data_IF_721462249288
#
_entry.id   IF_721462249288
#
_cell.length_a   1.000
_cell.length_b   1.000
_cell.length_c   1.000
_cell.angle_alpha   90.00
_cell.angle_beta   90.00
_cell.angle_gamma   90.00
#
_symmetry.space_group_name_H-M   'P 1'
#
loop_
_entity.id
_entity.type
_entity.pdbx_description
1 polymer ?
#
# COMPACT_ATOMS: atom_id res chain seq x y z
N UNK A 1 -0.16 -15.16 58.44
CA UNK A 1 0.36 -16.09 57.21
C UNK A 1 -0.19 -15.47 55.71
N UNK A 2 -1.40 -15.06 55.72
CA UNK A 2 -1.84 -13.55 54.74
C UNK A 2 -1.49 -12.10 55.21
N UNK A 3 -0.60 -11.76 54.59
CA UNK A 3 0.03 -11.03 55.03
C UNK A 3 2.00 -10.31 55.39
N UNK A 4 2.10 -11.90 55.26
CA UNK A 4 3.60 -12.43 55.53
C UNK A 4 4.41 -12.17 54.06
N UNK A 5 5.93 -11.54 54.46
CA UNK A 5 6.95 -11.53 53.23
C UNK A 5 7.24 -13.24 53.37
N UNK A 6 7.39 -13.40 52.28
CA UNK A 6 7.99 -14.85 51.74
C UNK A 6 9.01 -14.33 50.63
N UNK A 7 10.11 -15.64 50.30
CA UNK A 7 11.04 -15.31 48.83
C UNK A 7 10.98 -16.14 48.17
N UNK A 8 10.86 -15.69 47.18
CA UNK A 8 10.98 -16.84 45.66
C UNK A 8 12.03 -17.02 45.04
N UNK A 9 12.93 -18.19 44.63
CA UNK A 9 13.97 -17.96 43.89
C UNK A 9 14.23 -16.89 42.97
N UNK A 10 13.14 -17.28 41.88
CA UNK A 10 13.48 -16.01 40.55
C UNK A 10 12.58 -14.67 40.66
N UNK A 11 11.92 -14.74 41.62
CA UNK A 11 11.05 -13.50 41.62
C UNK A 11 11.22 -12.70 42.76
N UNK A 12 12.13 -13.17 43.76
CA UNK A 12 12.59 -12.08 44.93
C UNK A 12 11.45 -12.09 45.82
N UNK A 13 11.40 -10.99 47.19
CA UNK A 13 10.79 -11.01 48.03
C UNK A 13 9.01 -10.50 47.61
N UNK A 14 7.95 -11.07 48.25
CA UNK A 14 6.64 -10.71 47.78
C UNK A 14 6.06 -10.95 49.30
N UNK A 15 5.02 -10.14 49.30
CA UNK A 15 3.68 -10.87 50.39
C UNK A 15 2.56 -11.53 49.96
N UNK A 16 2.45 -12.55 50.66
CA UNK A 16 1.26 -13.29 50.61
C UNK A 16 -0.47 -12.80 50.55
N UNK A 17 -1.01 -12.60 49.34
CA UNK A 17 -2.07 -11.57 49.66
C UNK A 17 -3.43 -12.82 49.13
N UNK A 18 -3.47 -13.87 49.10
CA UNK A 18 -4.52 -14.70 49.34
C UNK A 18 -3.92 -16.60 49.32
N UNK A 19 -4.50 -16.79 50.06
CA UNK A 19 -4.33 -18.69 50.42
C UNK A 19 -5.42 -19.20 49.55
N UNK A 20 -5.16 -20.15 48.70
CA UNK A 20 -5.92 -21.68 48.14
C UNK A 20 -5.56 -22.94 48.27
N UNK A 21 -6.55 -23.46 48.42
CA UNK A 21 -6.25 -25.21 48.63
C UNK A 21 -5.90 -25.65 49.70
N UNK A 22 -6.83 -25.07 50.68
CA UNK A 22 -6.11 -25.58 52.21
C UNK A 22 -4.80 -25.06 52.32
N UNK A 23 -3.86 -23.54 51.75
CA UNK A 23 -3.02 -23.21 52.08
C UNK A 23 -1.95 -23.91 51.50
N UNK A 24 -2.25 -24.58 50.12
CA UNK A 24 -1.13 -25.81 49.46
C UNK A 24 -0.64 -24.50 48.55
N UNK A 25 -1.09 -23.62 47.99
CA UNK A 25 -1.08 -22.75 46.98
C UNK A 25 -1.35 -21.01 47.74
N UNK A 26 0.09 -20.23 46.99
CA UNK A 26 -0.38 -18.97 47.72
C UNK A 26 -0.28 -17.97 46.54
N UNK A 27 -1.31 -17.00 46.48
CA UNK A 27 -0.76 -16.01 45.89
C UNK A 27 -0.19 -14.80 45.96
N UNK A 28 1.10 -14.19 45.93
CA UNK A 28 2.34 -13.64 46.20
C UNK A 28 2.06 -12.49 45.21
N UNK A 29 2.22 -11.31 45.79
CA UNK A 29 2.06 -10.07 45.15
C UNK A 29 3.68 -9.53 45.26
N UNK A 30 4.71 -9.61 44.24
CA UNK A 30 6.00 -9.47 44.19
C UNK A 30 6.44 -8.01 44.72
N UNK A 31 7.57 -7.71 45.14
CA UNK A 31 7.81 -5.83 45.08
C UNK A 31 7.86 -5.52 43.77
N UNK A 32 8.48 -6.17 42.40
CA UNK A 32 8.16 -5.77 41.31
C UNK A 32 7.15 -5.20 40.73
N UNK A 33 5.58 -6.00 41.52
CA UNK A 33 4.57 -5.44 41.11
C UNK A 33 3.58 -6.73 40.33
N UNK A 34 4.49 -7.81 39.67
CA UNK A 34 4.31 -9.07 39.45
C UNK A 34 2.85 -9.49 40.26
N UNK A 35 2.02 -10.37 39.90
CA UNK A 35 1.44 -11.16 41.16
C UNK A 35 0.82 -12.61 40.21
N UNK A 36 1.20 -13.52 40.96
CA UNK A 36 0.95 -14.93 40.67
C UNK A 36 0.94 -15.92 41.30
N UNK A 37 -0.16 -16.94 41.50
CA UNK A 37 -0.21 -17.84 42.09
C UNK A 37 0.90 -19.11 42.09
N UNK A 38 1.22 -19.76 43.38
CA UNK A 38 2.04 -21.04 42.99
C UNK A 38 1.96 -21.57 44.07
N UNK A 39 2.72 -22.97 43.87
CA UNK A 39 2.51 -23.82 45.46
C UNK A 39 3.71 -23.06 46.15
N UNK A 40 3.34 -23.60 47.89
CA UNK A 40 3.68 -23.29 48.85
C UNK A 40 5.03 -23.45 49.25
N UNK A 41 5.64 -24.34 48.73
CA UNK A 41 7.09 -25.41 48.87
C UNK A 41 8.00 -24.67 47.50
N UNK A 42 7.30 -23.49 46.61
CA UNK A 42 8.40 -22.74 46.07
C UNK A 42 8.92 -21.23 47.00
N UNK A 43 8.33 -21.62 48.08
CA UNK A 43 8.89 -19.72 48.57
C UNK A 43 9.62 -20.88 50.05
N UNK A 44 11.01 -19.69 50.18
CA UNK A 44 11.45 -20.00 51.32
C UNK A 44 11.32 -18.31 52.56
N UNK A 45 11.84 -18.79 53.75
CA UNK A 45 11.49 -17.61 54.85
C UNK A 45 10.38 -17.08 55.21
N UNK A 46 9.83 -17.11 56.48
CA UNK A 46 9.11 -16.55 57.08
C UNK A 46 9.75 -15.75 58.23
N UNK A 47 10.11 -14.70 57.42
CA UNK A 47 11.22 -13.52 58.29
C UNK A 47 10.05 -12.32 58.93
N UNK A 48 9.55 -12.19 60.34
CA UNK A 48 8.68 -11.49 61.26
C UNK A 48 10.04 -10.43 61.16
N UNK A 49 9.48 -8.93 60.92
CA UNK A 49 10.08 -7.62 61.07
C UNK A 49 11.33 -7.67 61.25
N UNK A 50 11.99 -6.63 60.27
CA UNK A 50 11.74 -5.12 60.55
C UNK A 50 12.12 -4.17 58.73
N UNK A 51 11.56 -2.96 59.40
CA UNK A 51 11.40 -1.91 57.94
C UNK A 51 12.56 -1.19 57.68
N UNK A 52 12.89 -1.64 56.08
CA UNK A 52 13.61 -0.54 55.53
C UNK A 52 13.26 -0.72 53.82
N UNK A 53 12.48 0.01 54.01
CA UNK A 53 12.35 -0.19 51.91
C UNK A 53 13.13 0.29 51.10
N UNK A 54 14.16 -0.31 50.54
CA UNK A 54 15.39 0.65 49.73
C UNK A 54 14.13 1.55 48.43
N UNK A 55 14.43 2.38 48.28
CA UNK A 55 13.59 3.61 47.77
C UNK A 55 13.92 2.50 46.56
N UNK A 56 12.64 2.66 45.54
CA UNK A 56 11.76 2.00 44.55
C UNK A 56 12.79 2.92 43.65
N UNK A 57 13.79 2.10 42.93
CA UNK A 57 14.61 2.68 41.19
C UNK A 57 13.65 3.33 40.77
N UNK A 58 13.91 4.54 40.40
CA UNK A 58 13.41 5.50 39.63
C UNK A 58 12.62 5.11 38.48
N UNK A 59 11.28 4.91 38.13
CA UNK A 59 10.95 4.30 37.17
C UNK A 59 11.69 4.83 35.75
N UNK A 60 11.64 4.52 34.36
CA UNK A 60 12.30 4.74 33.74
C UNK A 60 11.27 5.34 32.94
N UNK A 61 11.24 7.13 32.74
CA UNK A 61 10.59 7.47 32.08
C UNK A 61 11.17 7.89 30.74
N UNK A 62 11.21 7.07 29.89
CA UNK A 62 11.95 7.51 28.25
C UNK A 62 11.82 9.08 28.40
N UNK A 63 12.82 10.03 28.06
CA UNK A 63 12.74 11.34 27.30
C UNK A 63 11.61 10.96 26.22
N UNK A 64 10.93 11.90 26.02
CA UNK A 64 9.97 11.76 24.52
C UNK A 64 11.12 11.94 23.90
N UNK A 65 11.11 10.64 22.35
CA UNK A 65 11.88 11.15 21.51
C UNK A 65 11.52 12.29 21.05
N UNK A 66 12.37 13.66 20.17
CA UNK A 66 11.84 14.34 19.29
C UNK A 66 10.89 14.25 17.83
N UNK A 67 9.91 14.60 17.65
CA UNK A 67 9.22 14.47 16.49
C UNK A 67 10.02 13.91 15.20
N UNK A 68 10.91 14.71 14.60
CA UNK A 68 11.67 14.64 14.18
C UNK A 68 12.96 12.88 14.19
N UNK A 69 13.14 12.76 15.54
CA UNK A 69 13.87 11.35 15.58
C UNK A 69 12.89 10.29 15.47
N UNK A 70 11.71 10.37 16.03
CA UNK A 70 11.17 9.31 15.65
C UNK A 70 10.39 8.84 14.67
N UNK A 71 10.14 10.46 13.65
CA UNK A 71 10.05 10.11 12.28
C UNK A 71 11.06 9.15 11.01
N UNK A 72 12.23 9.73 11.63
CA UNK A 72 13.65 8.81 11.21
C UNK A 72 13.58 7.62 12.04
N UNK A 73 13.51 7.09 12.89
CA UNK A 73 13.33 5.59 13.37
C UNK A 73 12.12 4.51 12.84
N UNK A 74 10.80 5.15 12.60
CA UNK A 74 10.06 4.74 11.55
C UNK A 74 10.68 4.75 10.27
N UNK A 75 11.54 5.32 9.31
CA UNK A 75 11.92 5.05 8.23
C UNK A 75 12.92 3.88 8.53
N UNK A 76 13.77 3.81 9.26
CA UNK A 76 14.77 2.92 9.51
C UNK A 76 14.26 1.35 9.84
N UNK A 77 13.01 1.60 10.75
CA UNK A 77 12.78 0.22 10.74
C UNK A 77 11.63 -0.30 9.72
N UNK A 78 11.35 0.58 8.85
CA UNK A 78 10.44 0.21 7.51
C UNK A 78 11.51 -0.52 6.64
N UNK A 79 12.37 0.08 6.31
CA UNK A 79 13.30 -0.35 5.71
C UNK A 79 14.16 -1.50 6.15
N UNK A 80 14.62 -1.82 7.69
CA UNK A 80 14.91 -2.94 7.95
C UNK A 80 13.94 -3.77 7.77
N UNK A 81 12.65 -4.06 7.33
CA UNK A 81 11.77 -5.04 6.86
C UNK A 81 11.62 -4.66 5.17
N UNK A 82 12.29 -4.26 4.38
CA UNK A 82 12.44 -3.95 3.41
C UNK A 82 11.52 -3.11 2.55
N UNK A 83 10.59 -2.56 3.81
CA UNK A 83 9.66 -1.60 3.04
C UNK A 83 9.83 0.05 2.71
N UNK A 84 9.73 0.50 1.87
CA UNK A 84 10.16 2.16 1.82
C UNK A 84 9.43 2.65 1.98
N UNK A 85 9.21 3.80 3.09
CA UNK A 85 7.79 4.27 3.37
C UNK A 85 7.49 5.65 2.64
N UNK A 86 6.20 5.84 2.90
CA UNK A 86 5.92 6.50 1.58
C UNK A 86 5.92 7.66 2.18
N UNK A 87 6.62 8.79 3.18
CA UNK A 87 6.60 9.85 3.17
C UNK A 87 7.86 10.18 2.98
N UNK A 88 8.94 9.72 2.63
CA UNK A 88 10.38 9.61 2.02
C UNK A 88 10.36 8.60 1.07
N UNK A 89 9.56 8.41 0.01
CA UNK A 89 9.87 7.68 -1.22
C UNK A 89 10.75 8.01 -2.20
N UNK A 90 10.65 9.59 -2.42
CA UNK A 90 11.49 10.30 -3.18
C UNK A 90 12.54 10.55 -2.60
N UNK A 91 12.99 10.87 -1.18
CA UNK A 91 13.98 10.61 -0.87
C UNK A 91 15.58 9.22 -1.17
N UNK A 92 14.58 7.94 -0.76
CA UNK A 92 14.84 6.66 -0.73
C UNK A 92 15.15 6.14 -2.34
N UNK A 93 14.53 6.73 -3.15
CA UNK A 93 14.65 6.31 -4.34
C UNK A 93 15.75 6.37 -5.12
N UNK A 94 16.11 4.84 -5.54
CA UNK A 94 17.69 4.90 -6.72
C UNK A 94 17.54 4.98 -8.16
N UNK A 95 17.88 5.71 -8.86
CA UNK A 95 17.85 5.09 -10.14
C UNK A 95 17.02 5.02 -10.70
N UNK A 96 15.60 5.83 -10.66
CA UNK A 96 14.36 5.74 -11.56
C UNK A 96 14.34 7.05 -11.92
N UNK A 97 15.12 7.85 -12.13
CA UNK A 97 14.94 9.23 -12.38
C UNK A 97 13.98 9.54 -14.19
N UNK A 98 14.12 8.35 -15.08
CA UNK A 98 14.12 8.38 -16.38
C UNK A 98 12.56 7.57 -16.31
N UNK A 99 12.25 6.83 -15.80
CA UNK A 99 10.69 6.18 -15.30
C UNK A 99 10.23 7.04 -14.06
N UNK A 100 10.65 8.16 -13.67
CA UNK A 100 10.20 9.07 -13.17
C UNK A 100 9.30 9.67 -14.24
N UNK A 101 10.44 10.20 -15.25
CA UNK A 101 9.89 10.87 -16.06
C UNK A 101 8.86 10.85 -17.21
N UNK A 102 8.72 9.51 -17.30
CA UNK A 102 7.83 8.53 -17.94
C UNK A 102 6.67 8.53 -17.03
N UNK A 103 6.60 8.19 -15.98
CA UNK A 103 5.24 8.41 -15.14
C UNK A 103 4.65 9.74 -15.08
N UNK A 104 5.31 10.94 -15.05
CA UNK A 104 5.43 12.15 -15.09
C UNK A 104 4.51 12.67 -16.58
N UNK A 105 5.12 12.50 -17.56
CA UNK A 105 4.62 11.91 -19.17
C UNK A 105 3.35 11.70 -19.91
N UNK A 106 3.07 9.99 -18.59
CA UNK A 106 1.74 9.73 -19.23
C UNK A 106 0.88 9.83 -18.17
N UNK A 107 1.28 10.80 -16.89
CA UNK A 107 -0.04 11.36 -16.15
C UNK A 107 -0.23 12.75 -16.99
N UNK A 108 0.38 13.52 -17.44
CA UNK A 108 0.15 14.50 -18.30
C UNK A 108 -0.39 14.39 -19.45
N UNK A 109 -0.59 12.86 -20.59
CA UNK A 109 -0.76 12.46 -21.45
C UNK A 109 -2.32 11.85 -20.82
N UNK A 110 -2.61 11.39 -19.70
CA UNK A 110 -3.67 11.24 -19.26
C UNK A 110 -4.43 11.93 -19.14
N UNK A 111 -4.43 13.37 -18.33
CA UNK A 111 -5.08 14.78 -18.28
C UNK A 111 -4.95 15.30 -20.04
N UNK A 112 -4.18 15.23 -20.75
CA UNK A 112 -4.50 16.44 -21.67
C UNK A 112 -4.71 15.62 -22.97
N UNK A 113 -5.04 14.43 -22.97
CA UNK A 113 -5.19 13.43 -24.14
C UNK A 113 -6.58 12.23 -23.83
N UNK A 114 -6.83 12.11 -22.81
CA UNK A 114 -8.39 11.29 -22.19
C UNK A 114 -7.56 10.50 -21.30
N UNK A 115 -7.03 9.56 -21.39
CA UNK A 115 -5.91 8.47 -20.49
C UNK A 115 -4.69 7.87 -21.18
N UNK A 116 -3.87 7.32 -20.14
CA UNK A 116 -2.62 6.70 -20.51
C UNK A 116 -2.32 5.22 -19.85
N UNK A 117 -1.64 4.54 -20.37
CA UNK A 117 -1.58 3.57 -19.55
C UNK A 117 0.28 2.84 -19.49
N UNK A 118 0.64 2.65 -18.57
CA UNK A 118 2.08 1.80 -18.22
C UNK A 118 2.02 0.71 -17.55
N UNK A 119 2.44 -0.50 -18.44
CA UNK A 119 2.39 -1.70 -17.80
C UNK A 119 4.18 -1.71 -17.84
N UNK A 120 4.49 -2.33 -15.99
CA UNK A 120 5.81 -2.40 -15.68
C UNK A 120 6.46 -3.39 -15.12
N UNK A 121 7.29 -3.90 -15.82
CA UNK A 121 8.12 -4.87 -15.61
C UNK A 121 9.28 -5.23 -14.70
N UNK A 122 8.85 -6.28 -13.95
CA UNK A 122 10.47 -6.26 -12.85
C UNK A 122 10.62 -7.79 -12.25
N UNK A 123 11.77 -8.40 -12.35
CA UNK A 123 12.17 -9.36 -11.23
C UNK A 123 11.17 -8.68 -9.74
N UNK A 124 11.25 -9.72 -9.26
CA UNK A 124 10.78 -10.22 -7.56
C UNK A 124 12.25 -9.25 -7.23
N UNK A 125 11.90 -8.09 -6.32
CA UNK A 125 12.91 -7.15 -5.34
C UNK A 125 13.47 -6.22 -6.13
N UNK A 126 13.07 -5.81 -7.63
CA UNK A 126 13.42 -5.11 -8.10
C UNK A 126 12.94 -3.51 -7.77
N UNK A 127 11.68 -3.09 -7.28
CA UNK A 127 11.26 -1.98 -7.00
C UNK A 127 9.59 -1.94 -7.57
N UNK A 128 9.26 -2.87 -7.95
CA UNK A 128 7.54 -3.13 -8.89
C UNK A 128 6.98 -2.36 -7.61
N UNK A 129 6.67 -2.42 -6.45
CA UNK A 129 5.43 -1.91 -5.43
C UNK A 129 6.27 -0.78 -4.75
N UNK A 130 7.35 0.00 -5.51
CA UNK A 130 8.13 1.19 -5.29
C UNK A 130 7.80 1.89 -6.24
N UNK A 131 7.95 1.59 -7.54
CA UNK A 131 7.25 2.83 -8.93
C UNK A 131 5.59 2.95 -8.38
N UNK A 132 4.89 1.69 -7.93
CA UNK A 132 3.46 2.25 -7.69
C UNK A 132 3.26 3.14 -6.79
N UNK A 133 4.05 3.17 -5.72
CA UNK A 133 3.60 3.93 -4.69
C UNK A 133 4.57 5.94 -5.37
N UNK A 134 5.36 5.39 -6.14
CA UNK A 134 6.16 6.88 -6.67
C UNK A 134 5.04 7.22 -7.87
N UNK A 135 4.00 6.13 -8.50
CA UNK A 135 3.12 6.51 -9.65
C UNK A 135 2.04 7.32 -8.45
N UNK A 136 1.65 6.95 -7.57
CA UNK A 136 0.35 7.68 -6.73
C UNK A 136 0.89 8.94 -6.56
N UNK A 137 2.04 8.96 -5.85
CA UNK A 137 3.13 10.21 -5.06
C UNK A 137 2.32 11.24 -6.48
N UNK A 138 3.39 10.78 -7.02
CA UNK A 138 3.19 12.02 -8.46
C UNK A 138 1.59 12.52 -9.19
N UNK A 139 0.59 11.20 -8.72
CA UNK A 139 -0.15 11.42 -9.80
C UNK A 139 -1.22 12.54 -8.54
N UNK A 140 -1.03 11.84 -7.26
CA UNK A 140 -1.54 13.05 -6.20
C UNK A 140 -1.14 14.64 -5.73
N UNK A 141 0.13 14.92 -6.53
CA UNK A 141 0.70 15.59 -6.27
C UNK A 141 0.49 17.02 -8.08
N UNK A 142 -0.26 15.85 -8.78
CA UNK A 142 -0.90 16.60 -10.13
C UNK A 142 -2.60 16.38 -9.52
N UNK A 143 -2.95 16.25 -8.88
CA UNK A 143 -4.27 16.15 -8.19
C UNK A 143 -5.38 15.46 -8.84
N UNK A 144 -4.73 14.22 -9.42
CA UNK A 144 -5.65 13.04 -9.67
C UNK A 144 -5.91 12.73 -8.80
N UNK A 145 -7.01 12.09 -8.36
CA UNK A 145 -7.27 10.61 -7.50
C UNK A 145 -6.70 9.35 -7.46
N UNK A 146 -6.11 8.70 -6.58
CA UNK A 146 -5.39 7.69 -6.79
C UNK A 146 -5.99 5.80 -6.00
N UNK A 147 -6.45 5.48 -6.91
CA UNK A 147 -7.09 3.79 -6.40
C UNK A 147 -6.00 2.89 -6.62
N UNK A 148 -5.13 2.21 -5.70
CA UNK A 148 -4.27 1.33 -5.27
C UNK A 148 -5.23 -0.07 -5.01
N UNK A 149 -4.20 -1.31 -5.64
CA UNK A 149 -4.62 -2.45 -4.66
C UNK A 149 -3.33 -3.34 -5.38
N UNK A 150 -3.44 -4.60 -4.57
CA UNK A 150 -1.99 -5.69 -4.63
C UNK A 150 -3.03 -6.60 -5.02
N UNK A 151 -2.85 -7.62 -6.06
CA UNK A 151 -3.41 -8.72 -6.73
C UNK A 151 -2.70 -9.92 -5.70
N UNK A 152 -3.39 -11.03 -5.28
CA UNK A 152 -3.37 -11.71 -4.45
C UNK A 152 -4.31 -13.22 -5.29
N UNK A 153 -3.42 -14.76 -5.33
CA UNK A 153 -4.01 -15.69 -5.83
C UNK A 153 -5.70 -15.70 -4.88
N UNK A 154 -5.15 -15.86 -3.03
CA UNK A 154 -6.08 -16.38 -2.65
C UNK A 154 -6.91 -15.07 -2.19
N UNK A 155 -6.78 -13.84 -2.17
CA UNK A 155 -7.33 -12.80 -1.25
C UNK A 155 -8.41 -12.21 -2.52
N UNK A 156 -7.20 -12.02 -3.42
CA UNK A 156 -7.82 -10.61 -4.65
C UNK A 156 -7.29 -11.37 -5.76
N UNK A 157 -8.02 -12.15 -6.63
CA UNK A 157 -7.45 -13.04 -7.96
C UNK A 157 -7.68 -12.16 -9.11
N UNK A 158 -6.99 -11.82 -10.25
CA UNK A 158 -6.77 -11.06 -11.25
C UNK A 158 -8.62 -11.22 -11.48
N UNK A 159 -9.30 -12.32 -12.15
CA UNK A 159 -10.40 -12.81 -12.68
C UNK A 159 -11.46 -12.31 -11.94
N UNK A 160 -11.34 -11.65 -10.87
CA UNK A 160 -12.66 -11.66 -10.04
C UNK A 160 -12.85 -10.07 -9.87
N UNK A 161 -12.68 -9.72 -10.94
CA UNK A 161 -12.51 -7.55 -11.79
C UNK A 161 -14.06 -6.95 -11.25
N UNK A 162 -14.93 -7.70 -10.44
CA UNK A 162 -15.80 -7.30 -9.54
C UNK A 162 -15.42 -6.87 -8.39
N UNK A 163 -14.86 -7.61 -7.36
CA UNK A 163 -13.78 -7.65 -6.16
C UNK A 163 -13.01 -6.65 -6.16
N UNK A 164 -12.24 -6.78 -7.63
CA UNK A 164 -11.12 -5.56 -8.15
C UNK A 164 -11.11 -4.13 -7.53
N UNK A 165 -12.14 -4.21 -8.42
CA UNK A 165 -13.41 -2.89 -8.07
C UNK A 165 -13.26 -2.19 -6.86
N UNK A 166 -14.17 -2.98 -6.21
CA UNK A 166 -14.95 -2.89 -5.05
C UNK A 166 -13.54 -2.58 -3.87
N UNK A 167 -12.12 -3.10 -4.15
CA UNK A 167 -10.60 -2.82 -3.70
C UNK A 167 -10.28 -1.66 -3.93
N UNK A 168 -9.87 -0.98 -5.16
CA UNK A 168 -9.83 0.12 -5.47
C UNK A 168 -10.52 1.43 -5.34
N UNK A 169 -11.85 1.39 -5.44
CA UNK A 169 -13.02 2.14 -4.79
C UNK A 169 -13.01 2.21 -3.41
N UNK A 170 -12.73 1.47 -2.10
CA UNK A 170 -12.01 1.57 -1.11
C UNK A 170 -11.15 2.44 -0.35
N UNK A 171 -9.82 1.66 -1.72
CA UNK A 171 -8.52 2.71 -1.19
C UNK A 171 -8.12 3.92 -2.02
N UNK A 172 -9.68 4.54 -2.43
CA UNK A 172 -9.33 5.65 -3.26
C UNK A 172 -8.38 6.83 -2.08
N UNK A 173 -7.43 7.64 -2.57
CA UNK A 173 -6.63 8.41 -1.95
C UNK A 173 -7.42 9.84 -2.79
N UNK A 174 -7.04 11.15 -1.87
CA UNK A 174 -7.29 12.39 -2.44
C UNK A 174 -5.83 13.41 -2.17
N UNK A 175 -5.75 14.10 -3.04
CA UNK A 175 -4.77 15.47 -2.73
C UNK A 175 -4.80 16.11 -1.77
N UNK A 176 -6.17 16.59 -1.38
CA UNK A 176 -6.45 17.48 -0.90
C UNK A 176 -7.18 16.95 0.90
N UNK A 177 -7.15 15.76 0.91
CA UNK A 177 -7.49 15.04 2.18
C UNK A 177 -7.10 13.48 2.35
N UNK A 178 -6.66 13.27 3.70
CA UNK A 178 -6.21 12.26 4.01
C UNK A 178 -6.94 11.10 4.65
N UNK A 179 -8.66 11.78 3.96
CA UNK A 179 -9.62 10.72 4.18
C UNK A 179 -9.47 9.48 2.75
N UNK A 180 -10.73 8.77 3.16
CA UNK A 180 -10.07 7.21 2.11
C UNK A 180 -11.54 6.84 1.63
N UNK A 181 -11.62 6.71 -0.17
CA UNK A 181 -12.38 5.80 -0.36
C UNK A 181 -13.55 6.21 -1.05
N UNK A 182 -14.56 6.19 -2.05
CA UNK A 182 -15.49 6.64 -2.91
C UNK A 182 -16.12 7.79 -2.15
N UNK A 183 -16.77 7.48 -1.19
CA UNK A 183 -17.30 8.32 -0.11
C UNK A 183 -16.92 10.40 -0.41
N UNK A 184 -16.12 10.93 -0.12
CA UNK A 184 -15.49 11.94 -0.66
C UNK A 184 -15.56 12.73 -1.78
N UNK A 185 -15.28 11.83 -2.54
CA UNK A 185 -15.51 12.38 -3.78
C UNK A 185 -17.73 12.29 -4.28
N UNK A 186 -18.35 11.27 -3.54
CA UNK A 186 -19.52 11.24 -3.76
C UNK A 186 -20.45 12.63 -3.26
N UNK A 187 -19.73 13.10 -1.80
CA UNK A 187 -20.33 13.72 -1.02
C UNK A 187 -20.20 15.13 -1.83
N UNK A 188 -18.93 15.40 -2.58
CA UNK A 188 -18.57 16.49 -3.50
C UNK A 188 -19.59 16.73 -4.15
N UNK A 189 -20.10 15.75 -4.99
CA UNK A 189 -20.30 15.67 -6.65
C UNK A 189 -22.19 16.06 -6.21
N UNK A 190 -22.73 15.35 -4.84
CA UNK A 190 -24.08 15.30 -4.64
C UNK A 190 -24.28 16.19 -3.97
N UNK A 191 -23.39 17.56 -3.26
CA UNK A 191 -23.88 18.56 -3.12
C UNK A 191 -23.32 19.89 -3.90
N UNK A 192 -23.21 19.62 -5.43
CA UNK A 192 -23.57 20.29 -6.26
C UNK A 192 -24.29 20.28 -7.60
N UNK A 193 -25.61 20.81 -7.62
CA UNK A 193 -26.41 20.49 -8.60
C UNK A 193 -25.98 20.12 -9.72
N UNK A 194 -25.34 21.32 -10.58
CA UNK A 194 -25.24 21.40 -11.84
C UNK A 194 -24.01 19.97 -12.27
N UNK A 195 -23.25 19.79 -11.08
CA UNK A 195 -22.27 18.46 -11.28
C UNK A 195 -23.49 17.58 -12.12
N UNK A 196 -24.30 16.89 -10.42
CA UNK A 196 -25.12 15.85 -10.79
C UNK A 196 -25.66 16.14 -12.22
N UNK A 197 -26.28 17.17 -12.74
CA UNK A 197 -26.88 17.42 -14.58
C UNK A 197 -25.74 17.40 -15.45
N UNK A 198 -24.75 17.28 -15.03
CA UNK A 198 -23.65 17.60 -15.66
C UNK A 198 -23.51 15.78 -16.24
N UNK A 199 -23.42 15.14 -15.09
CA UNK A 199 -23.01 13.61 -14.41
C UNK A 199 -24.19 12.79 -15.47
N UNK A 200 -25.49 13.09 -15.62
CA UNK A 200 -26.72 12.93 -15.93
C UNK A 200 -26.90 12.83 -17.54
N UNK A 201 -26.12 14.03 -17.94
CA UNK A 201 -26.01 14.41 -19.58
C UNK A 201 -25.09 13.88 -20.50
N UNK A 202 -23.74 13.11 -19.58
CA UNK A 202 -22.55 12.83 -20.29
C UNK A 202 -22.41 10.62 -20.09
N UNK A 203 -23.53 10.56 -19.71
CA UNK A 203 -23.91 8.95 -19.03
C UNK A 203 -24.20 8.50 -20.31
N UNK A 204 -23.28 7.62 -21.14
CA UNK A 204 -23.71 6.55 -21.67
C UNK A 204 -24.85 5.72 -22.13
N UNK A 205 -24.86 5.05 -21.20
CA UNK A 205 -26.21 4.40 -20.74
C UNK A 205 -27.25 4.76 -19.90
N UNK A 206 -28.42 4.32 -20.08
CA UNK A 206 -29.64 4.28 -19.43
C UNK A 206 -29.56 3.88 -17.94
N UNK A 207 -30.13 4.82 -16.91
CA UNK A 207 -30.43 4.05 -15.74
C UNK A 207 -28.72 3.43 -15.25
N UNK A 208 -27.97 4.68 -15.57
CA UNK A 208 -26.40 4.30 -15.13
C UNK A 208 -26.25 4.34 -13.30
N UNK A 209 -25.55 3.36 -12.87
CA UNK A 209 -25.27 3.14 -11.16
C UNK A 209 -24.64 4.15 -10.98
N UNK A 210 -23.41 5.24 -11.40
CA UNK A 210 -23.12 6.59 -10.87
C UNK A 210 -24.14 7.19 -10.69
N UNK A 211 -24.82 8.23 -11.90
CA UNK A 211 -26.02 8.89 -11.68
C UNK A 211 -27.04 8.39 -10.99
N UNK A 212 -27.70 6.93 -10.78
CA UNK A 212 -28.84 6.46 -10.03
C UNK A 212 -28.24 6.79 -8.66
N UNK A 213 -26.91 6.31 -8.00
CA UNK A 213 -26.36 6.68 -7.18
C UNK A 213 -26.28 7.64 -5.95
N UNK A 214 -25.56 8.58 -7.04
CA UNK A 214 -25.81 10.20 -7.31
C UNK A 214 -26.82 10.86 -6.26
N UNK A 215 -27.53 10.45 -7.35
CA UNK A 215 -29.28 11.43 -7.08
C UNK A 215 -29.64 10.57 -6.38
N UNK A 216 -29.50 9.13 -5.63
CA UNK A 216 -30.30 8.78 -4.81
C UNK A 216 -29.74 9.07 -3.57
N UNK A 217 -27.89 10.04 -3.44
CA UNK A 217 -27.72 10.26 -2.04
C UNK A 217 -27.74 11.20 -2.17
N UNK A 218 -28.37 12.37 -3.00
CA UNK A 218 -28.77 14.03 -2.39
C UNK A 218 -29.98 14.04 -2.44
N UNK A 219 -30.57 12.73 -2.37
CA UNK A 219 -32.12 13.19 -1.48
C UNK A 219 -32.18 12.59 -0.26
N UNK A 220 -31.10 11.94 -0.05
CA UNK A 220 -31.06 11.42 1.49
C UNK A 220 -30.69 11.92 2.84
N UNK A 221 -31.16 12.23 3.95
CA UNK A 221 -30.87 12.47 5.36
C UNK A 221 -30.16 11.63 5.99
N UNK A 222 -30.70 9.95 6.09
CA UNK A 222 -29.74 8.83 6.51
C UNK A 222 -28.71 8.42 6.53
N UNK A 223 -27.82 8.52 7.50
CA UNK A 223 -26.48 8.31 7.58
C UNK A 223 -26.72 7.23 7.08
N UNK A 224 -27.52 5.76 7.78
CA UNK A 224 -27.23 4.39 7.28
C UNK A 224 -27.61 4.05 6.26
N UNK A 225 -28.44 5.11 5.43
CA UNK A 225 -29.20 5.04 4.21
C UNK A 225 -27.89 5.40 3.12
N UNK A 226 -27.19 6.82 3.52
CA UNK A 226 -25.88 7.17 2.63
C UNK A 226 -24.58 6.19 2.87
N UNK A 227 -24.43 5.21 3.59
CA UNK A 227 -23.22 4.61 4.03
C UNK A 227 -23.74 3.17 3.46
N UNK A 228 -25.03 3.07 2.87
CA UNK A 228 -25.11 1.78 2.35
C UNK A 228 -25.51 2.16 0.77
N UNK A 229 -25.21 3.03 0.30
CA UNK A 229 -25.36 3.38 -1.26
C UNK A 229 -23.89 3.78 -1.55
N UNK A 230 -23.15 4.46 -0.45
CA UNK A 230 -21.62 4.02 -0.86
C UNK A 230 -21.00 3.09 -0.88
N UNK A 231 -20.96 1.97 -0.10
CA UNK A 231 -20.46 0.92 0.02
C UNK A 231 -21.67 -0.27 -1.42
N UNK A 232 -22.65 0.28 -1.75
CA UNK A 232 -22.83 -0.45 -3.16
C UNK A 232 -22.42 -0.30 -4.37
N UNK A 233 -21.83 1.17 -4.46
CA UNK A 233 -21.07 1.83 -5.50
C UNK A 233 -19.16 1.62 -5.59
N UNK A 234 -18.83 0.98 -4.06
CA UNK A 234 -17.68 0.43 -4.22
C UNK A 234 -18.06 -0.93 -4.03
N UNK A 235 -18.99 -1.62 -4.84
CA UNK A 235 -18.92 -3.58 -4.82
C UNK A 235 -19.78 -3.71 -4.15
N UNK A 236 -20.02 -3.46 -3.11
CA UNK A 236 -20.99 -4.01 -1.89
C UNK A 236 -22.17 -4.65 -2.33
N UNK A 237 -23.23 -5.25 -1.58
CA UNK A 237 -24.09 -6.34 -1.87
C UNK A 237 -25.32 -4.81 -1.70
N UNK A 238 -25.87 -5.24 -2.75
CA UNK A 238 -27.65 -4.23 -2.73
C UNK A 238 -28.25 -4.98 -1.05
N UNK A 239 -29.03 -4.06 -0.72
CA UNK A 239 -29.81 -4.49 0.61
C UNK A 239 -31.23 -3.59 0.75
N UNK A 240 -31.92 -3.79 1.77
CA UNK A 240 -33.74 -3.88 1.26
C UNK A 240 -33.38 -2.10 2.26
N UNK A 241 -32.82 -1.39 2.60
CA UNK A 241 -32.82 0.23 3.03
C UNK A 241 -32.83 0.83 1.83
N UNK A 242 -31.58 0.42 0.74
CA UNK A 242 -31.65 0.97 -1.02
C UNK A 242 -33.02 1.74 -1.33
N UNK A 243 -33.85 0.41 -0.85
CA UNK A 243 -35.13 0.32 -2.39
C UNK A 243 -36.04 1.72 -2.00
N UNK A 244 -36.20 2.01 -0.67
CA UNK A 244 -37.13 3.57 -0.56
C UNK A 244 -36.53 4.83 -0.94
N UNK A 245 -35.01 4.84 -1.30
CA UNK A 245 -34.41 5.81 -1.87
C UNK A 245 -33.92 5.85 -3.41
N UNK A 246 -34.23 4.94 -4.38
CA UNK A 246 -34.25 4.32 -5.40
C UNK A 246 -35.24 5.73 -5.78
N UNK A 247 -34.36 6.48 -6.70
CA UNK A 247 -35.36 7.38 -7.23
C UNK A 247 -36.33 6.69 -8.27
N UNK A 248 -37.58 7.21 -8.11
CA UNK A 248 -38.66 7.25 -9.09
C UNK A 248 -38.81 6.42 -10.24
N UNK A 249 -39.54 5.26 -10.83
CA UNK A 249 -39.82 5.24 -11.99
C UNK A 249 -38.21 4.50 -12.47
N UNK A 250 -37.35 4.68 -11.87
CA UNK A 250 -36.28 4.22 -12.12
C UNK A 250 -35.88 2.01 -11.87
N UNK A 251 -35.76 2.07 -12.61
CA UNK A 251 -35.46 0.24 -11.63
C UNK A 251 -34.08 -0.03 -11.59
N UNK A 252 -33.88 -0.52 -10.57
CA UNK A 252 -32.54 -0.27 -9.29
C UNK A 252 -31.44 -1.04 -10.13
N UNK A 253 -30.32 -0.29 -10.68
CA UNK A 253 -29.34 -0.73 -11.33
C UNK A 253 -28.32 -1.82 -10.88
N UNK A 254 -27.64 -2.52 -11.86
CA UNK A 254 -26.88 -3.55 -10.90
C UNK A 254 -25.79 -4.01 -11.67
N UNK A 255 -24.43 -3.86 -10.63
CA UNK A 255 -23.33 -3.84 -10.71
C UNK A 255 -22.67 -5.05 -10.58
N UNK A 256 -22.47 -6.01 -12.06
CA UNK A 256 -22.73 -7.58 -12.10
C UNK A 256 -21.29 -7.83 -11.27
N UNK A 257 -20.93 -8.98 -10.32
CA UNK A 257 -20.64 -9.79 -9.94
C UNK A 257 -20.05 -10.81 -10.59
N UNK A 258 -21.12 -11.84 -11.37
CA UNK A 258 -20.54 -12.82 -12.10
C UNK A 258 -20.97 -12.35 -13.67
N UNK A 259 -20.76 -13.35 -14.49
CA UNK A 259 -20.76 -13.33 -16.14
C UNK A 259 -19.54 -12.29 -16.73
N UNK A 260 -19.68 -11.86 -18.14
CA UNK A 260 -19.08 -10.91 -18.10
C UNK A 260 -18.94 -9.41 -17.85
N UNK A 261 -18.28 -9.15 -16.79
CA UNK A 261 -18.59 -7.85 -16.09
C UNK A 261 -17.46 -7.28 -16.25
N UNK A 262 -16.29 -7.77 -17.25
CA UNK A 262 -14.83 -6.91 -17.48
C UNK A 262 -15.29 -5.44 -18.17
N UNK A 263 -16.03 -5.33 -18.57
CA UNK A 263 -17.06 -3.86 -20.18
C UNK A 263 -17.25 -3.32 -18.56
N UNK A 264 -18.43 -3.23 -18.07
CA UNK A 264 -18.98 -2.82 -16.83
C UNK A 264 -18.27 -2.29 -15.77
N UNK A 265 -16.93 -3.10 -15.41
CA UNK A 265 -16.04 -2.33 -14.76
C UNK A 265 -15.24 -1.47 -15.16
N UNK A 266 -14.55 -1.89 -16.19
CA UNK A 266 -13.88 -0.70 -17.09
C UNK A 266 -14.71 0.83 -17.28
N UNK A 267 -15.97 0.46 -17.51
CA UNK A 267 -16.99 1.74 -17.92
C UNK A 267 -17.39 2.35 -16.10
N UNK A 268 -17.38 1.71 -15.15
CA UNK A 268 -17.61 2.63 -13.40
C UNK A 268 -16.20 2.70 -13.27
N UNK A 269 -14.76 2.72 -13.51
CA UNK A 269 -13.44 3.30 -13.61
C UNK A 269 -13.53 4.29 -14.30
N UNK A 270 -13.73 4.74 -15.52
CA UNK A 270 -13.71 5.11 -16.37
C UNK A 270 -14.47 6.17 -15.56
N UNK A 271 -15.86 6.19 -15.54
CA UNK A 271 -17.02 6.54 -15.03
C UNK A 271 -16.66 7.59 -13.77
N UNK A 272 -16.06 6.77 -12.57
CA UNK A 272 -15.18 7.18 -11.65
C UNK A 272 -14.05 8.38 -11.54
N UNK A 273 -13.46 8.27 -13.12
CA UNK A 273 -12.05 9.37 -13.46
C UNK A 273 -13.16 10.97 -14.15
N UNK A 274 -14.34 10.30 -14.76
CA UNK A 274 -15.12 11.66 -15.05
C UNK A 274 -15.84 12.39 -13.76
N UNK A 275 -16.01 11.50 -13.19
CA UNK A 275 -16.88 12.06 -11.91
C UNK A 275 -15.72 12.81 -11.02
N UNK A 276 -14.51 12.41 -11.04
CA UNK A 276 -13.18 12.96 -10.25
C UNK A 276 -13.09 14.29 -11.15
N UNK A 277 -12.97 14.42 -12.67
CA UNK A 277 -12.48 15.64 -13.41
C UNK A 277 -13.58 16.37 -13.23
N UNK A 278 -15.49 16.01 -12.84
CA UNK A 278 -16.23 17.35 -12.96
C UNK A 278 -15.87 17.83 -10.97
N UNK A 279 -15.55 17.13 -10.29
CA UNK A 279 -15.22 17.53 -8.90
C UNK A 279 -14.11 18.32 -8.96
N UNK A 280 -13.42 18.34 -9.96
CA UNK A 280 -12.45 19.68 -9.92
C UNK A 280 -11.28 18.49 -9.56
N UNK A 281 -10.69 17.75 -9.69
CA UNK A 281 -9.64 16.91 -10.08
C UNK A 281 -9.22 16.74 -11.35
N UNK A 282 -8.01 16.10 -11.39
CA UNK A 282 -6.87 15.84 -12.84
C UNK A 282 -8.11 14.73 -13.58
N UNK A 283 -8.07 13.51 -13.07
CA UNK A 283 -8.91 12.68 -13.42
C UNK A 283 -8.75 11.40 -11.92
N UNK A 284 -8.51 10.08 -12.45
CA UNK A 284 -8.66 8.77 -11.75
C UNK A 284 -7.04 8.71 -12.23
N UNK A 285 -6.13 7.99 -11.39
CA UNK A 285 -5.17 6.81 -11.37
C UNK A 285 -5.48 6.01 -10.77
N UNK A 286 -5.61 4.44 -11.50
CA UNK A 286 -5.54 3.55 -11.06
C UNK A 286 -4.77 2.72 -11.37
N UNK A 287 -3.82 2.12 -9.72
CA UNK A 287 -2.70 1.33 -9.51
C UNK A 287 -2.85 0.16 -9.06
N UNK A 288 -1.84 -0.99 -9.59
CA UNK A 288 -2.75 -2.15 -9.64
C UNK A 288 -1.19 -2.95 -9.82
N UNK A 289 -1.03 -3.62 -7.98
CA UNK A 289 0.61 -4.06 -7.94
C UNK A 289 0.07 -5.44 -8.07
N UNK A 290 1.28 -6.33 -8.48
CA UNK A 290 1.43 -8.42 -8.33
C UNK A 290 0.27 -8.66 -9.35
N UNK A 291 0.69 -7.71 -10.36
CA UNK A 291 -0.66 -8.78 -11.42
C UNK A 291 0.03 -9.98 -12.12
N UNK A 292 1.42 -10.30 -11.52
CA UNK A 292 2.51 -11.63 -12.06
C UNK A 292 1.05 -12.74 -11.09
N UNK A 293 0.32 -12.80 -10.65
CA UNK A 293 -1.04 -13.72 -9.99
C UNK A 293 -1.37 -13.89 -11.05
N UNK A 294 -1.58 -13.03 -12.28
CA UNK A 294 -2.44 -13.41 -13.26
C UNK A 294 -1.98 -14.94 -14.02
N UNK A 295 -0.41 -15.26 -14.03
CA UNK A 295 0.60 -16.47 -14.67
C UNK A 295 0.21 -17.14 -14.11
N UNK A 296 -0.03 -17.21 -12.24
CA UNK A 296 -0.68 -18.46 -11.48
C UNK A 296 -2.00 -18.48 -11.77
N UNK A 297 -2.80 -17.96 -12.21
CA UNK A 297 -4.22 -18.05 -12.75
C UNK A 297 -4.26 -19.49 -13.25
N UNK A 298 -5.98 -20.30 -12.65
CA UNK A 298 -6.39 -21.65 -13.74
C UNK A 298 -6.59 -21.22 -15.11
N UNK A 299 -5.99 -22.35 -16.43
CA UNK A 299 -6.30 -21.65 -17.38
C UNK A 299 -7.89 -21.27 -17.83
N UNK A 300 -8.96 -21.59 -17.27
CA UNK A 300 -10.16 -21.76 -17.16
C UNK A 300 -10.44 -19.52 -16.69
N UNK A 301 -9.37 -19.50 -15.52
CA UNK A 301 -9.62 -18.19 -15.25
C UNK A 301 -9.06 -16.99 -15.80
N UNK A 302 -8.06 -16.90 -16.42
CA UNK A 302 -6.74 -16.43 -17.34
C UNK A 302 -7.60 -15.92 -18.49
N UNK A 303 -8.78 -15.95 -18.89
CA UNK A 303 -9.34 -15.29 -20.01
C UNK A 303 -10.27 -14.64 -19.35
N UNK A 304 -10.95 -14.43 -18.04
CA UNK A 304 -11.56 -13.66 -17.44
C UNK A 304 -10.83 -12.16 -16.82
N UNK A 305 -9.62 -12.97 -16.45
CA UNK A 305 -8.23 -12.02 -15.96
C UNK A 305 -7.73 -10.77 -17.13
N UNK A 306 -7.80 -11.54 -18.28
CA UNK A 306 -7.41 -11.20 -19.96
C UNK A 306 -8.50 -9.61 -20.08
N UNK A 307 -9.40 -10.46 -19.99
CA UNK A 307 -10.62 -9.64 -20.26
C UNK A 307 -10.60 -8.45 -19.65
N UNK A 308 -10.45 -8.44 -18.35
CA UNK A 308 -10.44 -7.24 -17.21
C UNK A 308 -9.46 -6.32 -17.38
N UNK A 309 -8.06 -6.85 -17.69
CA UNK A 309 -7.36 -6.07 -17.65
C UNK A 309 -6.76 -4.89 -19.18
N UNK A 310 -7.34 -6.03 -20.41
CA UNK A 310 -7.50 -5.06 -21.66
C UNK A 310 -8.61 -4.49 -21.61
N UNK A 311 -9.67 -4.71 -20.98
CA UNK A 311 -10.68 -3.48 -20.80
C UNK A 311 -10.37 -2.33 -20.65
N UNK A 312 -9.64 -2.17 -19.15
CA UNK A 312 -9.30 -1.31 -18.50
C UNK A 312 -8.60 -0.12 -19.43
N UNK A 313 -7.56 -1.02 -20.08
CA UNK A 313 -6.63 -0.32 -21.19
C UNK A 313 -6.96 -0.07 -22.37
N UNK A 314 -8.19 -0.57 -22.80
CA UNK A 314 -9.01 0.02 -23.74
C UNK A 314 -9.54 1.44 -23.52
N UNK A 315 -10.23 1.20 -22.01
CA UNK A 315 -11.02 2.45 -21.69
C UNK A 315 -10.11 3.64 -21.62
N UNK A 316 -8.88 3.21 -20.92
CA UNK A 316 -7.71 4.83 -20.70
C UNK A 316 -7.45 5.39 -22.13
N UNK A 317 -7.02 4.21 -23.04
CA UNK A 317 -5.84 4.52 -24.24
C UNK A 317 -7.30 4.96 -25.19
N UNK A 318 -8.85 4.53 -25.24
CA UNK A 318 -9.52 4.78 -26.35
C UNK A 318 -9.37 3.97 -27.60
N UNK A 319 -10.34 4.48 -28.80
CA UNK A 319 -10.35 3.02 -29.77
C UNK A 319 -9.30 3.76 -30.41
N UNK A 320 -8.75 4.59 -30.59
CA UNK A 320 -7.63 4.97 -31.73
C UNK A 320 -6.11 4.74 -31.10
N UNK A 321 -5.77 4.74 -30.04
CA UNK A 321 -4.77 4.33 -29.30
C UNK A 321 -4.52 2.70 -28.67
N UNK A 322 -5.74 2.16 -28.90
CA UNK A 322 -5.79 0.78 -28.14
C UNK A 322 -5.43 -0.29 -29.25
N UNK A 323 -4.42 -1.90 -29.10
CA UNK A 323 -4.22 -2.42 -30.39
C UNK A 323 -6.08 -3.44 -30.19
N UNK A 324 -6.37 -3.79 -28.81
CA UNK A 324 -8.08 -4.03 -28.84
C UNK A 324 -8.53 -3.80 -29.45
N UNK A 325 -9.17 -4.01 -30.08
CA UNK A 325 -10.42 -3.43 -30.63
C UNK A 325 -12.13 -3.94 -29.79
N UNK A 326 -12.75 -2.82 -29.47
CA UNK A 326 -13.76 -2.96 -28.38
C UNK A 326 -14.87 -4.61 -29.13
N UNK A 327 -15.15 -4.75 -30.54
CA UNK A 327 -15.80 -5.54 -30.90
C UNK A 327 -15.57 -6.84 -30.15
N UNK A 328 -14.26 -6.79 -30.04
CA UNK A 328 -13.67 -8.73 -29.16
C UNK A 328 -14.37 -8.83 -27.65
N UNK A 329 -14.84 -7.84 -27.11
CA UNK A 329 -15.30 -8.21 -25.61
C UNK A 329 -16.43 -8.25 -25.32
N UNK A 330 -16.96 -9.40 -24.88
CA UNK A 330 -17.85 -9.38 -24.77
C UNK A 330 -19.19 -8.95 -23.79
N UNK A 331 -20.45 -8.89 -24.59
CA UNK A 331 -21.06 -8.47 -23.41
C UNK A 331 -21.95 -9.05 -22.65
N UNK A 332 -22.06 -8.23 -21.45
CA UNK A 332 -22.81 -9.34 -19.81
C UNK A 332 -24.26 -9.61 -20.57
N UNK A 333 -24.68 -11.01 -20.60
CA UNK A 333 -26.15 -11.47 -21.04
C UNK A 333 -27.62 -10.42 -20.27
N UNK A 334 -27.59 -9.41 -19.50
CA UNK A 334 -28.88 -9.00 -18.88
C UNK A 334 -28.96 -7.29 -19.32
N UNK A 335 -27.80 -6.89 -20.05
CA UNK A 335 -27.39 -5.42 -20.10
C UNK A 335 -25.87 -4.56 -20.77
N UNK A 336 -25.61 -4.40 -22.05
CA UNK A 336 -24.83 -3.75 -22.64
C UNK A 336 -24.24 -2.84 -22.25
N UNK A 337 -23.01 -2.76 -22.09
CA UNK A 337 -22.11 -1.19 -21.74
C UNK A 337 -20.87 -0.99 -22.51
N UNK A 338 -20.70 0.25 -23.19
CA UNK A 338 -19.20 0.68 -23.51
C UNK A 338 -18.36 0.18 -22.79
N UNK A 339 -16.92 0.42 -23.29
CA UNK A 339 -15.70 0.25 -22.29
C UNK A 339 -15.91 1.53 -21.47
N UNK A 340 -15.96 2.66 -22.06
CA UNK A 340 -15.49 4.09 -22.00
C UNK A 340 -16.46 4.60 -21.59
N UNK A 341 -16.64 5.80 -20.32
CA UNK A 341 -17.49 6.63 -19.85
C UNK A 341 -17.36 7.64 -20.83
N UNK A 342 -18.54 7.83 -22.02
CA UNK A 342 -18.56 8.63 -22.99
C UNK A 342 -17.30 8.85 -23.38
N UNK A 343 -17.70 10.11 -24.91
CA UNK A 343 -16.57 10.20 -26.22
C UNK A 343 -15.43 11.20 -25.43
N UNK A 344 -15.74 11.89 -23.97
CA UNK A 344 -14.79 12.71 -23.27
C UNK A 344 -13.60 12.29 -22.84
N UNK A 345 -12.57 13.25 -22.65
CA UNK A 345 -11.25 13.20 -22.09
C UNK A 345 -11.86 12.56 -20.66
N UNK A 346 -11.66 11.41 -20.57
CA UNK A 346 -11.96 10.59 -19.09
C UNK A 346 -10.87 10.81 -18.35
N UNK A 347 -9.63 11.02 -18.43
CA UNK A 347 -8.20 10.82 -17.63
C UNK A 347 -7.97 9.85 -17.07
N UNK A 348 -8.07 9.05 -17.17
CA UNK A 348 -7.75 7.58 -16.67
C UNK A 348 -6.69 7.16 -17.17
N UNK A 349 -5.50 6.97 -15.94
CA UNK A 349 -4.66 7.01 -16.22
C UNK A 349 -4.24 5.12 -15.33
N UNK A 350 -3.59 4.34 -16.26
CA UNK A 350 -3.97 3.07 -15.77
C UNK A 350 -2.31 2.40 -15.65
N UNK A 351 -1.72 2.04 -14.60
CA UNK A 351 -0.36 1.28 -14.51
C UNK A 351 -0.84 -0.40 -13.59
N UNK A 352 -0.15 -1.09 -13.76
CA UNK A 352 -0.13 -2.33 -13.49
C UNK A 352 1.25 -3.08 -13.32
N UNK A 353 1.92 -3.34 -12.71
CA UNK A 353 3.28 -4.21 -12.34
C UNK A 353 2.92 -5.34 -12.42
N UNK A 354 4.17 -6.50 -12.90
CA UNK A 354 4.04 -7.84 -13.36
C UNK A 354 5.79 -8.14 -13.86
N UNK A 355 6.00 -9.61 -13.34
CA UNK A 355 6.79 -9.91 -13.36
C UNK A 355 6.59 -10.79 -15.00
N UNK A 356 8.28 -11.33 -15.31
CA UNK A 356 8.64 -12.02 -16.30
C UNK A 356 8.62 -13.33 -15.93
N UNK A 357 6.95 -13.97 -15.97
CA UNK A 357 7.29 -15.52 -16.39
C UNK A 357 7.12 -16.21 -17.54
N UNK A 358 7.13 -17.22 -17.22
CA UNK A 358 7.08 -18.37 -18.47
C UNK A 358 5.88 -18.54 -18.91
N UNK A 359 4.96 -18.10 -17.99
CA UNK A 359 3.23 -18.30 -18.12
C UNK A 359 2.39 -16.88 -18.64
N UNK A 360 2.96 -15.68 -20.04
CA UNK A 360 3.66 -14.18 -19.62
C UNK A 360 1.36 -13.68 -19.70
N UNK A 361 1.56 -12.92 -18.94
CA UNK A 361 0.17 -11.64 -19.56
C UNK A 361 0.46 -11.40 -21.05
N UNK A 362 -0.24 -11.44 -21.49
CA UNK A 362 -0.03 -10.98 -23.30
C UNK A 362 0.01 -9.70 -23.73
N UNK A 363 0.95 -8.72 -22.88
CA UNK A 363 1.21 -7.58 -22.95
C UNK A 363 1.23 -6.99 -24.25
N UNK A 364 2.04 -7.47 -25.03
CA UNK A 364 2.29 -7.29 -26.04
C UNK A 364 1.27 -7.24 -27.54
N UNK A 365 0.17 -7.60 -26.92
CA UNK A 365 -0.98 -8.42 -27.85
C UNK A 365 -1.64 -7.05 -26.98
N UNK A 366 -1.92 -6.37 -26.20
CA UNK A 366 -2.66 -5.25 -25.94
C UNK A 366 -2.37 -3.66 -25.69
N UNK A 367 -0.43 -4.13 -25.57
CA UNK A 367 0.47 -2.48 -25.20
C UNK A 367 1.31 -2.16 -26.56
N UNK A 368 1.34 -0.91 -26.74
CA UNK A 368 2.65 -0.26 -27.66
C UNK A 368 3.79 -0.76 -26.68
N UNK A 369 4.88 -0.91 -27.47
CA UNK A 369 6.02 -0.93 -26.69
C UNK A 369 6.50 0.23 -25.78
N UNK A 370 5.93 1.59 -25.83
CA UNK A 370 6.31 2.83 -25.06
C UNK A 370 5.44 2.77 -24.13
N UNK A 371 4.44 1.90 -23.87
CA UNK A 371 3.42 1.42 -23.32
C UNK A 371 3.96 0.58 -21.72
N UNK A 372 4.95 -0.30 -22.12
CA UNK A 372 5.94 -1.04 -21.76
C UNK A 372 6.98 -0.36 -20.86
N UNK A 373 7.11 -0.14 -19.56
CA UNK A 373 8.82 0.37 -18.94
C UNK A 373 8.97 -1.04 -18.40
N UNK A 374 10.45 -1.42 -18.63
CA UNK A 374 11.52 -2.57 -18.02
C UNK A 374 12.13 -1.66 -16.71
N UNK A 375 11.97 -2.05 -15.68
CA UNK A 375 12.70 -1.77 -14.39
C UNK A 375 13.74 -2.20 -14.43
N UNK A 376 15.56 -1.48 -14.54
CA UNK A 376 16.80 -1.77 -14.72
C UNK A 376 17.22 -2.32 -12.86
N UNK A 377 17.60 -3.30 -13.26
CA UNK A 377 18.13 -4.21 -12.07
C UNK A 377 19.56 -3.58 -11.59
N UNK A 378 20.01 -2.73 -12.45
CA UNK A 378 21.41 -2.40 -12.11
C UNK A 378 21.19 -0.60 -11.96
N UNK A 379 21.99 -0.44 -10.83
CA UNK A 379 22.31 0.72 -10.30
C UNK A 379 24.35 1.36 -9.91
N UNK A 380 24.54 2.23 -10.63
CA UNK A 380 26.14 2.48 -10.27
C UNK A 380 26.52 2.60 -8.93
N UNK A 381 27.50 2.65 -8.97
CA UNK A 381 28.28 2.56 -7.38
C UNK A 381 27.79 4.65 -6.97
N UNK A 382 27.64 5.05 -7.99
CA UNK A 382 27.75 6.91 -7.61
C UNK A 382 25.99 6.96 -7.25
N UNK A 383 24.96 6.29 -7.51
CA UNK A 383 23.43 5.93 -7.08
C UNK A 383 23.33 5.51 -5.75
N UNK A 384 24.29 4.42 -5.85
CA UNK A 384 24.20 3.70 -4.13
C UNK A 384 25.20 4.33 -3.17
N UNK A 385 25.74 5.16 -3.70
CA UNK A 385 26.86 5.76 -2.71
C UNK A 385 25.71 6.87 -2.02
N UNK A 386 25.06 7.78 -3.03
CA UNK A 386 24.09 8.97 -2.43
C UNK A 386 22.68 8.21 -1.72
N UNK A 387 22.46 6.85 -2.26
CA UNK A 387 21.67 6.18 -0.85
C UNK A 387 22.03 5.91 0.16
N UNK A 388 23.18 5.39 0.52
CA UNK A 388 24.05 4.66 1.51
C UNK A 388 24.16 6.68 2.45
N UNK A 389 24.23 7.83 1.98
CA UNK A 389 24.70 8.82 2.30
C UNK A 389 23.20 9.22 3.16
N UNK A 390 22.09 9.21 2.15
CA UNK A 390 21.16 9.34 3.25
C UNK A 390 20.44 8.26 4.20
N UNK A 391 20.44 6.78 3.89
CA UNK A 391 20.41 6.11 5.16
C UNK A 391 21.31 6.55 6.39
N UNK A 392 22.78 6.66 6.00
CA UNK A 392 23.86 6.91 7.20
C UNK A 392 23.21 8.32 7.93
N UNK A 393 22.51 9.45 6.78
CA UNK A 393 22.06 10.45 7.88
C UNK A 393 20.43 10.35 8.44
N UNK A 394 19.56 9.45 7.86
CA UNK A 394 18.54 9.11 8.75
C UNK A 394 18.76 8.21 9.68
N UNK A 395 19.74 7.23 9.90
CA UNK A 395 20.12 6.28 10.63
C UNK A 395 21.23 7.42 11.89
N UNK A 396 21.74 8.06 11.98
CA UNK A 396 22.27 9.03 12.61
C UNK A 396 21.05 10.27 13.60
N UNK A 397 20.31 10.40 12.75
CA UNK A 397 19.15 11.23 13.44
C UNK A 397 18.08 10.39 14.19
N UNK A 398 18.15 9.25 13.93
CA UNK A 398 17.22 7.99 14.68
C UNK A 398 17.40 7.75 15.82
N UNK A 399 19.13 7.10 15.53
CA UNK A 399 19.50 7.42 16.54
C UNK A 399 20.61 7.97 18.06
N UNK A 400 20.22 9.51 17.05
CA UNK A 400 21.00 10.56 18.12
C UNK A 400 22.10 10.49 17.45
N UNK A 401 23.21 10.26 16.70
CA UNK A 401 24.88 10.18 16.61
C UNK A 401 25.09 11.37 15.26
N UNK A 402 26.10 11.91 15.46
CA UNK A 402 27.01 12.20 14.17
C UNK A 402 27.63 11.48 13.60
N UNK A 403 27.43 11.38 12.19
CA UNK A 403 28.46 10.17 11.25
C UNK A 403 29.62 10.77 11.70
N UNK A 404 30.53 9.96 11.48
CA UNK A 404 31.89 10.37 11.72
C UNK A 404 32.90 9.69 10.45
N UNK A 405 34.32 9.11 10.01
CA UNK A 405 34.51 9.61 9.58
C UNK A 405 34.82 7.74 8.72
N UNK A 406 34.20 6.94 9.70
CA UNK A 406 34.21 5.46 9.69
C UNK A 406 32.91 5.20 8.83
N UNK A 407 31.74 5.64 9.22
CA UNK A 407 30.75 5.55 8.25
C UNK A 407 31.00 6.35 7.13
N UNK A 408 31.53 7.39 6.81
CA UNK A 408 32.02 7.51 5.64
C UNK A 408 33.09 7.13 5.04
N UNK A 409 33.66 6.16 5.60
CA UNK A 409 34.79 5.38 4.50
C UNK A 409 33.77 3.78 4.20
N UNK A 410 33.10 3.65 5.17
CA UNK A 410 31.69 2.45 4.95
C UNK A 410 31.03 2.79 3.43
N UNK A 411 30.49 3.96 3.37
CA UNK A 411 29.71 4.36 2.54
C UNK A 411 30.13 4.27 1.00
N UNK A 412 31.73 4.96 1.26
CA UNK A 412 32.23 5.18 -0.09
C UNK A 412 32.74 3.28 -0.53
N UNK A 413 33.11 2.37 0.66
CA UNK A 413 33.90 1.33 -0.09
C UNK A 413 32.49 0.25 -0.39
N UNK A 414 31.27 0.49 0.47
CA UNK A 414 29.98 -0.55 0.32
C UNK A 414 29.42 -0.10 -0.93
N UNK A 415 29.32 1.36 -1.19
CA UNK A 415 28.94 1.81 -2.72
C UNK A 415 29.33 0.82 -3.92
N UNK A 416 30.49 0.73 -3.94
CA UNK A 416 31.23 0.10 -5.18
C UNK A 416 30.73 -1.49 -4.72
N UNK A 417 31.08 -2.15 -3.87
CA UNK A 417 30.85 -3.57 -3.48
C UNK A 417 29.02 -4.04 -3.89
N UNK A 418 28.25 -3.42 -3.41
CA UNK A 418 26.52 -3.43 -3.53
C UNK A 418 26.53 -3.45 -5.16
N UNK A 419 27.14 -2.16 -5.88
CA UNK A 419 26.77 -2.25 -7.23
C UNK A 419 27.74 -3.39 -7.92
N UNK A 420 28.28 -3.97 -7.62
CA UNK A 420 28.96 -4.92 -8.07
C UNK A 420 28.17 -6.28 -7.91
N UNK A 421 27.79 -6.70 -6.55
CA UNK A 421 26.92 -7.50 -6.19
C UNK A 421 25.43 -7.34 -7.28
N UNK A 422 24.89 -6.70 -7.34
CA UNK A 422 23.53 -6.25 -8.08
C UNK A 422 23.79 -6.46 -9.91
N UNK A 423 25.15 -6.16 -10.09
CA UNK A 423 25.51 -6.45 -11.60
C UNK A 423 26.20 -8.07 -11.82
N UNK A 424 25.69 -8.83 -10.50
CA UNK A 424 26.43 -10.30 -10.79
C UNK A 424 25.28 -11.00 -10.46
N UNK A 425 23.82 -10.40 -10.03
CA UNK A 425 22.45 -11.07 -10.14
C UNK A 425 22.68 -11.46 -7.94
N UNK A 426 23.57 -11.21 -7.60
CA UNK A 426 23.44 -11.18 -6.38
C UNK A 426 22.79 -10.66 -5.81
N UNK A 427 22.81 -9.52 -5.85
CA UNK A 427 21.46 -8.34 -4.73
C UNK A 427 20.54 -7.88 -5.60
N UNK A 428 19.24 -7.75 -5.09
CA UNK A 428 18.49 -7.35 -5.43
C UNK A 428 18.65 -5.73 -4.74
N UNK A 429 17.60 -4.83 -5.19
CA UNK A 429 17.68 -3.23 -4.44
C UNK A 429 16.93 -3.31 -3.17
N UNK A 430 15.90 -4.79 -3.05
CA UNK A 430 15.61 -4.64 -1.88
C UNK A 430 16.55 -5.34 -0.61
N UNK A 431 17.62 -5.91 -1.02
CA UNK A 431 19.04 -6.68 -0.62
C UNK A 431 19.94 -5.39 0.07
N UNK A 432 20.22 -4.67 -1.45
CA UNK A 432 20.80 -2.90 -1.27
C UNK A 432 20.23 -2.45 -0.04
N UNK A 433 19.11 -2.01 0.03
CA UNK A 433 18.29 -1.36 1.19
C UNK A 433 18.22 -1.80 2.25
N UNK A 434 18.19 -3.58 2.93
CA UNK A 434 18.40 -3.94 4.27
C UNK A 434 19.92 -4.29 4.55
N UNK A 435 20.96 -4.15 3.74
CA UNK A 435 22.54 -4.25 3.86
C UNK A 435 22.60 -2.84 4.11
N UNK A 436 22.43 -2.18 3.76
CA UNK A 436 22.89 -0.50 3.75
C UNK A 436 21.70 -0.22 5.65
N UNK A 437 21.00 -0.67 5.62
CA UNK A 437 20.58 -0.47 7.33
C UNK A 437 21.53 -1.17 8.43
N UNK A 438 21.90 -2.59 8.11
CA UNK A 438 22.51 -3.51 8.61
C UNK A 438 23.83 -3.17 8.41
N UNK A 439 24.63 -2.35 7.70
CA UNK A 439 25.92 -1.87 7.98
C UNK A 439 25.66 -0.82 8.86
N UNK A 440 25.18 0.08 8.92
CA UNK A 440 25.01 1.09 9.85
C UNK A 440 24.98 1.08 11.12
N UNK A 441 24.06 -0.26 11.92
CA UNK A 441 23.20 -0.74 13.08
C UNK A 441 24.91 -1.25 12.97
N UNK A 442 25.39 -2.18 12.81
CA UNK A 442 26.46 -2.80 13.18
C UNK A 442 27.63 -1.52 13.24
N UNK A 443 28.19 -0.85 12.81
CA UNK A 443 29.06 0.40 13.25
C UNK A 443 28.32 1.00 14.16
N UNK A 444 27.07 1.33 14.92
CA UNK A 444 26.88 1.44 15.57
C UNK A 444 26.81 1.09 17.03
N UNK A 445 26.53 -0.22 17.17
CA UNK A 445 26.42 -1.49 17.70
C UNK A 445 28.04 -1.66 18.70
N UNK A 446 28.88 -1.80 17.55
CA UNK A 446 29.82 -1.96 17.72
C UNK A 446 30.73 -0.99 17.39
N UNK A 447 31.24 -0.34 18.24
CA UNK A 447 31.96 1.08 18.32
C UNK A 447 33.92 0.47 17.94
N UNK A 448 33.98 -0.76 17.79
CA UNK A 448 35.50 -1.55 17.97
C UNK A 448 35.39 -2.07 16.35
N UNK A 449 33.98 -2.59 15.90
CA UNK A 449 34.16 -3.01 14.53
C UNK A 449 34.97 -1.89 13.61
N UNK A 450 36.02 -2.15 12.81
CA UNK A 450 37.02 -1.49 12.14
C UNK A 450 36.53 -1.52 10.59
N UNK A 451 36.33 -0.22 9.63
CA UNK A 451 35.56 -0.35 8.66
C UNK A 451 36.13 -1.12 7.73
N UNK A 452 37.74 -1.33 7.61
CA UNK A 452 38.17 -2.78 6.67
C UNK A 452 37.23 -4.26 6.88
N UNK A 453 37.46 -4.07 8.32
CA UNK A 453 36.39 -5.36 8.33
C UNK A 453 35.24 -5.88 7.94
N UNK A 454 34.53 -5.02 7.93
CA UNK A 454 33.13 -4.54 7.90
C UNK A 454 33.03 -4.53 5.99
N UNK A 455 33.94 -4.27 5.32
CA UNK A 455 34.45 -4.29 3.81
C UNK A 455 34.73 -5.14 3.20
N UNK A 456 35.65 -6.36 4.24
CA UNK A 456 35.82 -7.26 3.69
C UNK A 456 34.94 -8.47 3.97
N UNK A 457 34.40 -8.24 5.15
CA UNK A 457 32.78 -9.42 5.08
C UNK A 457 32.12 -9.23 4.03
N UNK A 458 31.64 -7.60 3.84
CA UNK A 458 30.80 -7.57 2.58
C UNK A 458 31.67 -8.01 1.42
N UNK A 459 32.63 -7.95 1.21
CA UNK A 459 33.04 -8.23 -0.02
C UNK A 459 32.76 -10.06 -0.08
N UNK A 460 33.34 -10.54 0.88
CA UNK A 460 33.50 -12.25 0.89
C UNK A 460 31.83 -12.38 0.60
N UNK A 461 30.74 -12.18 1.14
CA UNK A 461 29.04 -11.96 0.72
C UNK A 461 28.96 -11.62 -0.72
N UNK A 462 29.64 -11.05 -1.58
CA UNK A 462 29.29 -10.01 -2.95
C UNK A 462 30.50 -11.64 -3.56
N UNK A 463 31.33 -12.32 -3.44
CA UNK A 463 32.18 -13.15 -3.65
C UNK A 463 31.37 -14.46 -3.97
#
# INVERSE_FOLDING_TARGET
MIGEFVQHPSYGRGQIVAQYRNGAEWMVRFDSGLRFRRPRQEFTGQQNGDTSMPAPAPLFTPTPMPPSQWEARQLIESLRVGVAPAQHILDLTIGLEEERADLAAGLTQAHSQGGAVRAVIGEYGFGKSHIVELAAREALDRRFLVATTSLDLGELPAHRAFDVYGSLMRSLRYPDSDERGLGPLLERVKSIPRLREQLAEIAPVENDPLVTGVTALSNLTSSRQQAAWENWLMGGRRVKLMNRATPRGIRFPSIYRVGHNARQIAYLLSGVSVLARLAGYSGLAVLIDEAESYSLLQAYQQPKAGLFFSAVIHAALGETRAKVSEETFPQHRFRTYPLAYGDARQSLFFLFTVTRSDNRMPLEEWLEPEQIVELDPHHSAQEIGRFLEQIMLFHAQAYGYEPGDRQRQIRRGAAELLAQGMRNDRLSIRGVVRLAVELYDLLYLHPEYSAATVLDELRDQMR
#
